data_IF_563802049005
#
_entry.id   IF_563802049005
#
_cell.length_a   1.000
_cell.length_b   1.000
_cell.length_c   1.000
_cell.angle_alpha   90.00
_cell.angle_beta   90.00
_cell.angle_gamma   90.00
#
_symmetry.space_group_name_H-M   'P 1'
#
loop_
_entity.id
_entity.type
_entity.pdbx_description
1 polymer ?
#
# COMPACT_ATOMS: atom_id res chain seq x y z
N UNK A 1 0.65 -1.21 0.40
CA UNK A 1 0.33 -1.58 1.81
C UNK A 1 1.87 -2.91 1.76
N UNK A 2 1.45 -4.07 2.52
CA UNK A 2 1.82 -5.34 2.81
C UNK A 2 1.21 -6.05 2.47
N UNK A 3 1.84 -7.81 2.97
CA UNK A 3 0.40 -8.68 3.47
C UNK A 3 0.67 -8.48 4.73
N UNK A 4 -0.79 -8.27 5.03
CA UNK A 4 -1.44 -7.47 6.26
C UNK A 4 -1.87 -9.12 7.58
N UNK A 5 -0.79 -9.04 8.87
CA UNK A 5 -1.43 -10.29 9.65
C UNK A 5 -2.61 -9.77 10.53
N UNK A 6 -3.75 -9.44 10.05
CA UNK A 6 -4.96 -9.21 10.99
C UNK A 6 -4.99 -9.98 12.27
N UNK A 7 -4.99 -10.99 12.48
CA UNK A 7 -4.65 -11.68 13.57
C UNK A 7 -4.42 -11.03 14.15
N UNK A 8 -3.00 -10.66 14.37
CA UNK A 8 -2.32 -9.98 15.61
C UNK A 8 -2.41 -8.71 15.57
N UNK A 9 -2.96 -7.62 14.38
CA UNK A 9 -3.98 -6.56 14.95
C UNK A 9 -5.22 -6.89 15.77
N UNK A 10 -6.27 -7.66 15.18
CA UNK A 10 -7.19 -8.31 16.44
C UNK A 10 -6.40 -8.42 17.86
N UNK A 11 -5.50 -9.51 17.72
CA UNK A 11 -5.06 -9.64 19.44
C UNK A 11 -4.45 -8.70 19.96
N UNK A 12 -4.29 -7.44 19.33
CA UNK A 12 -3.19 -6.08 19.78
C UNK A 12 -4.54 -5.09 19.90
N UNK A 13 -5.75 -5.25 19.45
CA UNK A 13 -7.05 -4.51 19.36
C UNK A 13 -7.77 -4.81 20.77
N UNK A 14 -7.75 -6.08 20.63
CA UNK A 14 -8.81 -6.65 22.01
C UNK A 14 -7.60 -6.57 23.17
N UNK A 15 -6.45 -6.55 23.43
CA UNK A 15 -5.59 -6.52 24.40
C UNK A 15 -5.82 -5.04 25.21
N UNK A 16 -5.37 -3.97 23.86
CA UNK A 16 -6.00 -3.13 23.76
C UNK A 16 -7.22 -2.31 24.62
N UNK A 17 -8.22 -2.76 24.07
CA UNK A 17 -9.34 -2.68 24.81
C UNK A 17 -9.62 -2.70 26.21
N UNK A 18 -9.22 -4.34 26.48
CA UNK A 18 -9.04 -4.59 27.66
C UNK A 18 -8.62 -3.48 28.86
N UNK A 19 -7.47 -3.03 28.65
CA UNK A 19 -6.48 -2.07 29.06
C UNK A 19 -7.52 -0.99 29.17
N UNK A 20 -8.00 -0.19 28.56
CA UNK A 20 -9.07 0.91 27.84
C UNK A 20 -10.33 0.66 29.18
N UNK A 21 -10.70 -0.63 28.69
CA UNK A 21 -12.42 -0.84 29.80
C UNK A 21 -12.28 -1.13 31.29
N UNK A 22 -10.67 -1.78 31.39
CA UNK A 22 -10.26 -1.31 32.75
C UNK A 22 -9.97 -0.45 33.71
N UNK A 23 -9.18 0.62 33.00
CA UNK A 23 -9.36 2.02 33.37
C UNK A 23 -10.05 2.73 33.03
N UNK A 24 -11.09 2.48 32.82
CA UNK A 24 -12.56 3.36 32.26
C UNK A 24 -13.47 2.26 32.64
N UNK A 25 -13.97 2.02 34.15
CA UNK A 25 -15.04 1.48 34.05
C UNK A 25 -16.59 1.82 33.69
N UNK A 26 -16.88 2.96 33.75
CA UNK A 26 -18.03 3.60 33.17
C UNK A 26 -18.35 3.22 31.80
N UNK A 27 -17.26 2.55 31.00
CA UNK A 27 -17.44 2.18 29.77
C UNK A 27 -18.32 0.82 29.61
N UNK A 28 -17.90 -0.27 31.04
CA UNK A 28 -18.73 -1.06 31.10
C UNK A 28 -19.94 -1.31 32.15
N UNK A 29 -20.53 -0.15 32.20
CA UNK A 29 -21.70 -0.03 33.20
C UNK A 29 -22.26 0.69 31.67
N UNK A 30 -21.92 1.07 31.08
CA UNK A 30 -22.59 1.30 29.72
C UNK A 30 -22.85 0.12 28.88
N UNK A 31 -22.06 -1.08 28.80
CA UNK A 31 -22.17 -1.73 28.03
C UNK A 31 -23.53 -2.75 28.22
N UNK A 32 -23.67 -2.68 29.95
CA UNK A 32 -24.94 -3.26 30.02
C UNK A 32 -26.03 -2.64 30.44
N UNK A 33 -26.04 -1.04 30.29
CA UNK A 33 -27.22 -0.54 30.66
C UNK A 33 -27.74 -1.04 30.15
N UNK A 34 -28.21 -0.93 29.52
CA UNK A 34 -29.85 -1.71 28.61
C UNK A 34 -30.54 -2.63 29.43
N UNK A 35 -29.51 -3.69 29.97
CA UNK A 35 -30.04 -4.88 30.54
C UNK A 35 -30.96 -4.03 32.06
N UNK A 36 -30.05 -3.23 33.03
CA UNK A 36 -30.70 -2.14 34.07
C UNK A 36 -31.49 -1.53 33.56
N UNK A 37 -32.30 -0.70 32.31
CA UNK A 37 -33.02 -0.27 32.17
C UNK A 37 -33.98 -0.72 31.57
N UNK A 38 -34.16 -1.86 31.18
CA UNK A 38 -35.29 -2.90 30.48
C UNK A 38 -35.71 -3.04 31.86
N UNK A 39 -37.23 -2.27 31.67
CA UNK A 39 -38.52 -2.57 32.71
C UNK A 39 -39.10 -3.90 32.74
N UNK A 40 -38.70 -4.78 32.11
CA UNK A 40 -38.97 -6.58 32.05
C UNK A 40 -38.20 -7.59 32.90
N UNK A 41 -36.66 -7.09 32.43
CA UNK A 41 -35.17 -7.54 32.61
C UNK A 41 -34.82 -6.97 34.41
N UNK A 42 -34.72 -5.88 34.42
CA UNK A 42 -34.17 -5.15 35.29
C UNK A 42 -34.40 -5.70 36.98
N UNK A 43 -36.38 -5.93 37.37
CA UNK A 43 -36.34 -7.22 38.24
C UNK A 43 -35.41 -8.23 38.91
N UNK A 44 -35.39 -9.10 37.91
CA UNK A 44 -34.91 -9.97 37.68
C UNK A 44 -33.17 -9.99 37.88
N UNK A 45 -32.49 -8.99 36.56
CA UNK A 45 -31.55 -9.01 36.35
C UNK A 45 -30.54 -7.84 36.43
N UNK A 46 -31.27 -6.97 36.85
CA UNK A 46 -30.64 -5.42 36.35
C UNK A 46 -29.67 -4.89 37.33
N UNK A 47 -29.48 -4.08 37.64
CA UNK A 47 -28.22 -3.44 38.28
C UNK A 47 -27.03 -4.76 39.10
N UNK A 48 -27.82 -5.05 39.69
CA UNK A 48 -27.18 -6.31 40.54
C UNK A 48 -26.41 -7.41 39.96
N UNK A 49 -26.72 -7.95 38.64
CA UNK A 49 -25.99 -8.45 37.98
C UNK A 49 -25.14 -8.01 37.05
N UNK A 50 -25.58 -6.70 36.43
CA UNK A 50 -24.24 -6.00 36.11
C UNK A 50 -22.88 -4.97 36.41
N UNK A 51 -23.19 -5.21 38.08
CA UNK A 51 -22.16 -4.97 38.83
C UNK A 51 -21.41 -6.40 39.15
N UNK A 52 -22.05 -7.56 39.02
CA UNK A 52 -21.33 -8.70 39.28
C UNK A 52 -20.43 -9.01 38.20
N UNK A 53 -20.87 -8.84 37.13
CA UNK A 53 -20.13 -8.81 35.63
C UNK A 53 -18.85 -7.84 35.49
N UNK A 54 -19.41 -6.22 36.05
CA UNK A 54 -18.16 -5.55 36.20
C UNK A 54 -17.46 -6.29 36.82
N UNK A 55 -17.35 -6.51 38.63
CA UNK A 55 -16.36 -6.79 39.25
C UNK A 55 -15.81 -8.26 38.82
N UNK A 56 -16.05 -9.35 38.31
CA UNK A 56 -15.83 -10.35 37.68
C UNK A 56 -14.46 -9.76 36.77
N UNK A 57 -15.50 -9.34 35.77
CA UNK A 57 -13.95 -8.86 34.56
C UNK A 57 -13.34 -7.87 35.27
N UNK A 58 -13.23 -7.36 35.82
CA UNK A 58 -12.03 -6.54 36.67
C UNK A 58 -11.18 -7.38 37.56
N UNK A 59 -11.82 -8.75 38.39
CA UNK A 59 -10.80 -9.46 38.77
C UNK A 59 -10.29 -10.56 38.36
N UNK A 60 -10.60 -10.90 37.18
CA UNK A 60 -10.34 -11.99 36.09
C UNK A 60 -9.18 -11.81 35.39
N UNK A 61 -8.38 -12.39 34.98
CA UNK A 61 -7.13 -12.50 33.64
C UNK A 61 -7.45 -13.01 32.62
N UNK A 62 -8.15 -12.22 31.84
CA UNK A 62 -8.16 -12.79 30.34
C UNK A 62 -7.43 -12.47 29.66
N UNK A 63 -6.66 -13.75 29.26
CA UNK A 63 -5.40 -13.58 27.91
C UNK A 63 -6.39 -13.61 26.53
N UNK A 64 -5.72 -13.01 25.57
CA UNK A 64 -5.97 -12.95 24.65
C UNK A 64 -5.13 -13.78 24.21
N UNK A 65 -5.54 -15.18 23.10
CA UNK A 65 -4.56 -16.26 22.38
C UNK A 65 -5.09 -16.14 20.62
N UNK A 66 -3.84 -16.53 20.14
CA UNK A 66 -3.83 -16.54 18.81
C UNK A 66 -3.80 -17.95 18.85
N UNK A 67 -4.74 -18.94 17.79
CA UNK A 67 -4.50 -20.45 17.28
C UNK A 67 -3.64 -20.83 16.90
N UNK A 68 -2.90 -20.33 16.55
CA UNK A 68 -0.73 -21.09 15.87
C UNK A 68 -0.07 -20.91 17.10
N UNK A 69 -0.28 -20.50 18.55
CA UNK A 69 0.29 -21.01 19.74
C UNK A 69 -0.40 -22.37 20.20
N UNK A 70 0.09 -23.21 19.75
CA UNK A 70 -0.13 -24.26 20.24
C UNK A 70 0.53 -25.24 22.11
N UNK A 71 1.39 -24.11 22.34
CA UNK A 71 2.23 -24.98 23.44
C UNK A 71 2.02 -24.30 24.68
N UNK A 72 0.97 -23.85 24.45
CA UNK A 72 0.40 -23.22 26.15
C UNK A 72 -1.09 -23.93 26.14
N UNK A 73 -1.02 -24.53 27.39
CA UNK A 73 -2.01 -25.22 27.77
C UNK A 73 -3.34 -23.77 28.38
N UNK A 74 -4.84 -23.80 27.28
CA UNK A 74 -5.53 -22.46 27.45
C UNK A 74 -5.91 -22.31 28.78
N UNK A 75 -5.31 -20.73 29.58
CA UNK A 75 -5.94 -20.38 30.74
C UNK A 75 -7.34 -19.88 30.28
N UNK A 76 -8.43 -20.47 31.39
CA UNK A 76 -9.95 -20.19 31.14
C UNK A 76 -10.18 -19.67 32.53
N UNK A 77 -10.51 -18.45 32.10
CA UNK A 77 -11.61 -17.59 30.79
C UNK A 77 -9.90 -17.17 30.14
N UNK A 78 -10.74 -17.27 28.75
CA UNK A 78 -9.50 -16.64 27.47
C UNK A 78 -10.44 -15.90 26.28
N UNK A 79 -10.06 -15.24 25.35
CA UNK A 79 -10.50 -15.06 24.14
C UNK A 79 -9.52 -15.44 22.87
N UNK A 80 -9.97 -16.08 22.38
CA UNK A 80 -8.79 -17.27 20.93
C UNK A 80 -9.33 -16.40 20.08
N UNK A 81 -8.44 -16.19 19.02
CA UNK A 81 -8.36 -15.88 17.36
C UNK A 81 -7.69 -16.91 16.57
N UNK A 82 -8.92 -16.86 15.96
CA UNK A 82 -8.68 -18.69 14.61
C UNK A 82 -8.88 -18.47 13.41
N UNK A 83 -8.16 -18.29 12.66
CA UNK A 83 -7.88 -18.32 11.39
C UNK A 83 -9.30 -18.84 10.35
N UNK A 84 -9.93 -18.22 9.82
CA UNK A 84 -11.05 -18.99 8.70
C UNK A 84 -10.23 -18.67 7.19
N UNK A 85 -10.57 -19.49 6.63
CA UNK A 85 -10.23 -19.48 5.26
C UNK A 85 -10.24 -18.22 4.28
N UNK A 86 -9.18 -17.93 4.18
CA UNK A 86 -8.74 -16.26 2.91
C UNK A 86 -9.21 -16.90 1.39
N UNK A 87 -9.73 -16.20 0.97
CA UNK A 87 -10.31 -16.44 -0.42
C UNK A 87 -9.50 -15.09 -1.15
N UNK A 88 -9.21 -14.94 -2.23
CA UNK A 88 -9.49 -14.25 -2.92
C UNK A 88 -10.15 -13.38 -3.69
N UNK A 89 -10.98 -12.49 -3.62
CA UNK A 89 -12.00 -11.99 -4.25
C UNK A 89 -12.06 -12.47 -5.90
N UNK A 90 -13.33 -13.04 -6.02
CA UNK A 90 -13.80 -13.33 -7.41
C UNK A 90 -13.96 -12.40 -8.50
N UNK A 91 -14.82 -11.36 -7.81
CA UNK A 91 -15.17 -10.14 -8.44
C UNK A 91 -14.23 -9.06 -8.85
N UNK A 92 -12.70 -9.23 -8.12
CA UNK A 92 -11.47 -8.71 -8.31
C UNK A 92 -10.22 -9.69 -8.56
N UNK A 93 -10.54 -11.10 -8.83
CA UNK A 93 -9.82 -12.03 -8.84
C UNK A 93 -9.41 -12.07 -10.82
N UNK A 94 -7.98 -11.68 -10.71
CA UNK A 94 -7.07 -11.37 -12.39
C UNK A 94 -6.11 -11.32 -12.65
N UNK A 95 -5.35 -11.93 -13.46
CA UNK A 95 -3.84 -12.55 -14.11
C UNK A 95 -3.61 -11.62 -13.85
N UNK A 96 -3.78 -10.54 -14.14
CA UNK A 96 -2.91 -8.79 -14.38
C UNK A 96 -3.51 -8.38 -13.12
N UNK A 97 -3.53 -8.48 -11.60
CA UNK A 97 -3.23 -7.89 -10.88
C UNK A 97 -3.29 -6.15 -10.38
N UNK A 98 -3.95 -5.56 -9.98
CA UNK A 98 -3.98 -4.24 -9.96
C UNK A 98 -2.85 -3.86 -9.77
N UNK A 99 -2.20 -2.82 -10.43
CA UNK A 99 -0.45 -2.05 -10.75
C UNK A 99 -0.32 -1.00 -10.37
N UNK A 100 0.47 -0.60 -9.21
CA UNK A 100 1.17 0.68 -9.02
C UNK A 100 2.84 0.84 -9.05
N UNK A 101 3.08 1.56 -9.50
CA UNK A 101 4.28 2.47 -9.59
C UNK A 101 4.65 2.87 -8.63
N UNK A 102 5.33 2.34 -7.57
CA UNK A 102 5.91 3.65 -6.29
C UNK A 102 7.23 4.00 -6.38
N UNK A 103 7.67 5.06 -6.29
CA UNK A 103 9.32 5.50 -6.09
C UNK A 103 10.11 4.96 -4.99
N UNK A 104 10.77 4.38 -5.29
CA UNK A 104 11.42 3.17 -4.32
C UNK A 104 12.88 3.74 -4.31
N UNK A 105 12.90 4.93 -3.31
CA UNK A 105 14.60 5.32 -2.78
C UNK A 105 15.20 4.02 -1.48
N UNK A 106 16.50 3.80 -1.98
CA UNK A 106 17.14 2.78 -1.60
C UNK A 106 17.40 2.83 -0.29
N UNK A 107 17.34 4.65 0.32
CA UNK A 107 18.37 4.90 1.61
C UNK A 107 17.43 4.98 2.93
N UNK A 108 16.46 3.92 2.82
CA UNK A 108 16.51 3.06 4.38
C UNK A 108 16.81 2.15 4.78
N UNK A 109 17.92 2.12 5.97
CA UNK A 109 18.70 1.24 6.55
C UNK A 109 17.53 0.02 7.01
N UNK A 110 18.29 -0.95 6.31
CA UNK A 110 17.65 -2.59 6.82
C UNK A 110 17.21 -2.90 5.41
N UNK A 111 16.73 -2.42 4.43
CA UNK A 111 16.39 -2.90 2.97
C UNK A 111 17.80 -3.35 2.25
N UNK A 112 17.98 -4.44 1.53
CA UNK A 112 19.23 -4.99 1.03
C UNK A 112 19.69 -3.91 0.09
N UNK A 113 21.27 -4.27 0.19
CA UNK A 113 22.27 -3.24 -1.13
C UNK A 113 21.66 -3.71 -2.23
N UNK A 114 20.98 -2.90 -2.98
CA UNK A 114 20.81 -3.09 -4.62
C UNK A 114 21.54 -2.32 -5.28
N UNK A 115 22.42 -2.94 -5.74
CA UNK A 115 23.49 -2.34 -6.71
C UNK A 115 22.98 -0.91 -7.57
N UNK A 116 24.15 -0.37 -6.99
CA UNK A 116 24.56 1.26 -7.74
C UNK A 116 24.20 1.34 -9.51
N UNK A 117 22.90 1.98 -10.17
CA UNK A 117 22.46 2.01 -11.73
C UNK A 117 23.90 2.83 -11.86
N UNK A 118 24.27 1.72 -12.85
CA UNK A 118 25.57 2.42 -13.59
C UNK A 118 25.00 2.40 -15.12
N UNK A 119 25.39 3.83 -16.03
CA UNK A 119 25.34 4.35 -17.24
C UNK A 119 26.13 3.69 -17.95
N UNK A 120 27.57 3.43 -17.46
CA UNK A 120 28.72 3.38 -18.30
C UNK A 120 29.32 1.66 -17.51
N UNK A 121 29.53 0.95 -18.24
CA UNK A 121 30.81 -0.05 -17.86
C UNK A 121 31.66 0.43 -16.84
N UNK A 122 32.67 0.05 -15.90
CA UNK A 122 33.57 0.53 -15.35
C UNK A 122 34.34 0.78 -16.77
N UNK A 123 35.10 1.84 -16.26
CA UNK A 123 36.00 2.62 -17.41
C UNK A 123 37.38 2.91 -17.05
N UNK A 124 38.71 3.40 -17.22
CA UNK A 124 39.66 4.45 -16.95
C UNK A 124 39.88 5.46 -18.02
N UNK A 125 39.21 6.57 -17.65
CA UNK A 125 39.58 7.77 -18.99
C UNK A 125 41.10 7.55 -19.47
N UNK A 126 41.12 8.07 -21.11
CA UNK A 126 42.43 8.10 -21.41
C UNK A 126 43.05 9.40 -21.16
N UNK A 127 42.26 10.15 -20.42
CA UNK A 127 42.83 11.54 -20.42
C UNK A 127 41.61 12.34 -19.04
N UNK A 128 42.89 13.36 -17.93
CA UNK A 128 41.76 14.13 -17.69
C UNK A 128 42.59 15.59 -17.02
N UNK A 129 42.18 16.59 -17.55
CA UNK A 129 42.58 17.80 -17.42
C UNK A 129 42.29 18.43 -16.20
N UNK A 130 43.04 18.44 -15.27
CA UNK A 130 43.24 18.88 -14.06
C UNK A 130 43.02 20.42 -14.09
N UNK A 131 43.32 20.97 -14.56
CA UNK A 131 43.57 22.74 -15.01
C UNK A 131 41.96 23.13 -15.53
N UNK A 132 41.43 22.82 -16.45
CA UNK A 132 40.29 22.31 -17.32
C UNK A 132 38.57 21.74 -16.77
N UNK A 133 39.05 20.46 -15.88
CA UNK A 133 38.14 19.68 -15.62
C UNK A 133 37.97 18.48 -16.79
N UNK A 134 38.04 18.83 -17.73
CA UNK A 134 37.77 17.93 -18.94
C UNK A 134 38.12 16.63 -19.02
N UNK A 135 36.70 15.48 -19.21
CA UNK A 135 37.42 14.17 -19.18
C UNK A 135 37.22 13.38 -20.78
N UNK A 136 38.50 12.49 -21.02
CA UNK A 136 38.36 12.47 -22.23
C UNK A 136 38.23 10.43 -22.08
N UNK A 137 36.77 10.04 -22.96
CA UNK A 137 36.67 8.99 -22.51
C UNK A 137 37.64 7.77 -23.21
N UNK A 138 37.76 6.81 -22.95
CA UNK A 138 38.45 5.60 -24.14
C UNK A 138 37.58 5.05 -24.74
N UNK A 139 38.19 4.99 -26.17
CA UNK A 139 37.58 4.30 -27.75
C UNK A 139 36.94 2.84 -26.95
N UNK A 140 35.14 3.33 -27.41
CA UNK A 140 34.17 2.30 -27.33
C UNK A 140 34.07 2.56 -26.56
N UNK A 141 33.57 4.05 -25.28
CA UNK A 141 32.33 4.02 -24.40
C UNK A 141 32.11 5.89 -25.13
N UNK A 142 31.01 6.08 -25.08
CA UNK A 142 30.33 7.47 -25.63
C UNK A 142 29.68 7.87 -24.50
N UNK A 143 29.63 9.34 -24.83
CA UNK A 143 28.83 10.35 -23.68
C UNK A 143 27.36 10.28 -24.36
N UNK A 144 26.36 9.57 -25.14
CA UNK A 144 25.30 9.44 -25.67
C UNK A 144 23.97 9.08 -24.72
N UNK A 145 24.64 8.29 -23.59
CA UNK A 145 23.20 8.28 -22.68
C UNK A 145 24.18 8.87 -21.23
N UNK A 146 24.80 9.85 -21.11
CA UNK A 146 24.91 10.57 -20.35
C UNK A 146 24.14 11.82 -20.71
N UNK A 147 24.02 12.89 -19.23
CA UNK A 147 23.26 13.84 -19.20
C UNK A 147 23.62 14.84 -18.43
N UNK A 148 23.34 16.01 -18.51
CA UNK A 148 24.27 17.19 -17.45
C UNK A 148 23.41 17.31 -15.80
N UNK A 149 24.51 16.46 -14.65
CA UNK A 149 23.57 16.41 -13.40
C UNK A 149 24.17 14.90 -13.07
N UNK A 150 24.39 14.35 -13.72
CA UNK A 150 24.94 12.82 -13.73
C UNK A 150 26.31 12.82 -12.58
N UNK A 151 26.20 11.54 -12.14
CA UNK A 151 27.94 11.80 -11.05
C UNK A 151 28.32 10.75 -11.88
N UNK A 152 30.19 11.07 -12.04
CA UNK A 152 31.24 10.51 -12.05
C UNK A 152 31.53 9.69 -10.89
N UNK A 153 31.67 8.46 -10.85
CA UNK A 153 32.58 8.22 -9.15
C UNK A 153 33.59 7.50 -9.46
N UNK A 154 34.45 8.03 -8.76
CA UNK A 154 35.95 7.44 -8.65
C UNK A 154 35.89 6.34 -7.89
N UNK A 155 36.88 5.16 -7.78
CA UNK A 155 37.53 3.98 -7.22
C UNK A 155 37.74 4.25 -5.63
N UNK A 156 37.77 5.15 -5.26
CA UNK A 156 37.38 5.70 -3.58
C UNK A 156 36.06 5.79 -3.29
N UNK A 157 35.18 6.15 -4.35
CA UNK A 157 33.55 6.15 -4.15
C UNK A 157 32.89 7.67 -4.22
N UNK A 158 34.11 7.93 -4.38
CA UNK A 158 33.83 9.60 -4.49
C UNK A 158 33.15 10.02 -5.46
N UNK A 159 32.16 10.82 -5.60
CA UNK A 159 31.33 11.33 -6.86
C UNK A 159 31.25 12.88 -7.34
N UNK A 160 31.41 13.12 -8.78
CA UNK A 160 31.82 14.11 -9.15
C UNK A 160 30.31 14.73 -10.34
N UNK A 161 30.05 15.55 -10.23
CA UNK A 161 28.86 16.05 -11.02
C UNK A 161 29.22 16.50 -12.31
N UNK A 162 28.84 15.89 -13.31
CA UNK A 162 28.95 16.04 -14.15
C UNK A 162 28.13 17.60 -15.28
N UNK A 163 29.58 18.40 -15.28
CA UNK A 163 28.75 20.03 -15.55
C UNK A 163 28.40 20.31 -16.73
N UNK A 164 28.77 19.49 -18.46
CA UNK A 164 28.45 19.64 -19.22
C UNK A 164 28.72 18.31 -20.01
N UNK A 165 28.79 18.25 -21.22
CA UNK A 165 28.94 17.49 -22.82
C UNK A 165 29.46 17.69 -23.83
N UNK A 166 30.86 17.36 -24.18
CA UNK A 166 31.09 17.95 -25.30
C UNK A 166 31.61 16.96 -26.17
N UNK A 167 30.61 16.84 -27.04
CA UNK A 167 30.64 15.98 -28.31
C UNK A 167 30.35 14.80 -27.56
N UNK A 168 30.88 13.26 -28.37
CA UNK A 168 30.44 12.04 -27.80
C UNK A 168 31.76 11.27 -27.13
N UNK A 169 32.66 11.86 -26.87
CA UNK A 169 33.71 11.34 -26.32
C UNK A 169 34.46 12.00 -25.14
N UNK A 170 33.63 13.42 -24.53
CA UNK A 170 34.06 14.37 -23.70
C UNK A 170 32.91 14.62 -22.80
N UNK A 171 33.41 14.73 -21.33
CA UNK A 171 32.67 15.28 -20.61
C UNK A 171 33.54 16.54 -19.74
N UNK A 172 32.93 17.22 -18.78
CA UNK A 172 33.43 18.62 -17.86
C UNK A 172 32.55 17.71 -16.28
N UNK A 173 33.72 17.90 -15.38
CA UNK A 173 33.79 18.38 -14.35
C UNK A 173 34.52 19.27 -13.66
N UNK A 174 34.37 19.16 -12.19
CA UNK A 174 34.99 20.44 -11.60
C UNK A 174 36.59 20.47 -11.43
N UNK A 175 37.22 21.83 -11.73
CA UNK A 175 38.49 21.33 -11.86
C UNK A 175 39.64 21.34 -10.83
N UNK A 176 40.90 20.73 -10.59
CA UNK A 176 41.24 20.08 -9.72
C UNK A 176 40.78 19.39 -8.65
N UNK A 177 40.44 18.26 -9.64
CA UNK A 177 39.87 17.05 -9.17
C UNK A 177 41.97 16.22 -8.92
N UNK A 178 42.12 15.82 -7.62
CA UNK A 178 43.09 14.83 -7.98
C UNK A 178 43.04 13.52 -7.37
N UNK A 179 41.93 13.11 -7.58
CA UNK A 179 41.68 11.40 -7.31
C UNK A 179 41.77 10.63 -8.50
N UNK A 180 42.17 8.86 -8.08
CA UNK A 180 42.35 8.28 -8.91
C UNK A 180 40.71 7.77 -9.64
N UNK A 181 40.82 8.19 -11.08
CA UNK A 181 39.60 7.23 -11.48
C UNK A 181 39.61 6.04 -12.60
N UNK A 182 41.13 5.17 -12.31
CA UNK A 182 41.11 3.71 -12.45
C UNK A 182 39.57 3.48 -12.22
N UNK A 183 38.94 2.27 -13.14
CA UNK A 183 37.80 1.59 -12.95
C UNK A 183 36.44 2.51 -12.44
N UNK A 184 36.35 3.96 -12.82
CA UNK A 184 35.53 4.98 -12.30
C UNK A 184 34.55 4.47 -13.35
N UNK A 185 33.38 4.99 -12.82
CA UNK A 185 32.17 4.79 -13.28
C UNK A 185 31.16 6.01 -13.50
N UNK A 186 29.99 5.73 -14.73
CA UNK A 186 29.04 7.44 -14.72
C UNK A 186 27.59 6.84 -14.16
N UNK A 187 26.94 7.57 -12.85
CA UNK A 187 26.10 7.16 -12.51
C UNK A 187 24.81 8.15 -12.55
N UNK A 188 23.64 7.42 -12.64
CA UNK A 188 22.75 8.61 -12.58
C UNK A 188 22.54 9.90 -11.09
N UNK A 189 21.83 10.75 -11.93
CA UNK A 189 21.94 12.28 -10.49
C UNK A 189 21.08 11.34 -9.42
N UNK A 190 20.07 10.63 -10.24
CA UNK A 190 19.27 9.84 -8.51
C UNK A 190 19.29 8.39 -8.60
N UNK A 191 19.38 7.99 -7.92
CA UNK A 191 19.26 6.42 -7.79
C UNK A 191 18.28 5.75 -7.57
N UNK A 192 17.13 6.25 -8.25
CA UNK A 192 15.63 5.98 -7.40
C UNK A 192 15.21 4.55 -8.48
N UNK A 193 14.44 3.69 -7.87
CA UNK A 193 14.31 2.50 -8.52
C UNK A 193 12.64 2.93 -8.35
N UNK A 194 11.67 2.42 -9.25
CA UNK A 194 11.09 1.94 -9.28
C UNK A 194 10.46 0.79 -9.23
N UNK A 195 9.40 0.63 -8.09
CA UNK A 195 9.20 -0.85 -7.50
C UNK A 195 7.32 -0.73 -7.91
N UNK A 196 7.58 -2.05 -9.13
CA UNK A 196 6.47 -2.33 -9.58
C UNK A 196 5.60 -3.00 -8.47
N UNK A 197 4.14 -2.95 -7.62
CA UNK A 197 3.55 -2.94 -6.83
C UNK A 197 2.42 -3.80 -7.46
N UNK A 198 2.35 -5.13 -7.29
CA UNK A 198 1.03 -5.56 -7.71
C UNK A 198 0.29 -5.60 -5.98
N UNK A 199 -1.47 -5.63 -6.55
CA UNK A 199 -2.28 -5.66 -4.78
C UNK A 199 -3.79 -6.59 -5.54
N UNK A 200 -4.10 -7.45 -4.70
CA UNK A 200 -4.89 -8.12 -4.78
C UNK A 200 -5.79 -7.87 -4.06
N UNK A 201 -7.50 -8.12 -3.73
CA UNK A 201 -7.89 -8.37 -2.51
C UNK A 201 -8.46 -9.48 -1.81
N UNK A 202 -7.83 -10.27 -0.83
CA UNK A 202 -8.84 -10.83 0.31
C UNK A 202 -9.61 -10.62 0.57
N UNK A 203 -10.53 -11.96 0.75
CA UNK A 203 -11.89 -11.72 1.94
C UNK A 203 -11.11 -12.79 2.93
N UNK A 204 -11.12 -11.80 4.06
CA UNK A 204 -10.15 -12.58 5.40
C UNK A 204 -11.46 -12.84 5.93
N UNK A 205 -11.45 -13.76 6.74
CA UNK A 205 -12.46 -14.46 8.06
C UNK A 205 -11.64 -14.64 9.30
N UNK A 206 -12.19 -14.24 10.26
CA UNK A 206 -11.48 -14.48 11.80
C UNK A 206 -12.82 -15.05 12.73
N UNK A 207 -12.56 -15.90 13.29
CA UNK A 207 -13.60 -16.10 14.53
C UNK A 207 -12.87 -16.16 15.51
N UNK A 208 -13.76 -15.54 16.28
CA UNK A 208 -12.75 -15.04 17.87
C UNK A 208 -13.85 -15.50 18.88
N UNK A 209 -13.66 -16.41 19.42
CA UNK A 209 -13.65 -17.29 20.46
C UNK A 209 -13.98 -16.67 22.51
N UNK A 210 -14.89 -16.57 22.64
CA UNK A 210 -15.12 -16.20 24.24
C UNK A 210 -15.51 -17.50 24.70
N UNK A 211 -14.41 -17.68 25.86
CA UNK A 211 -14.23 -19.08 26.80
C UNK A 211 -14.13 -19.21 28.07
N UNK A 212 -15.05 -19.35 28.80
CA UNK A 212 -15.40 -19.44 30.03
C UNK A 212 -15.99 -21.08 30.79
N UNK A 213 -15.21 -20.67 32.12
CA UNK A 213 -15.73 -22.49 32.77
C UNK A 213 -16.71 -22.60 33.67
N UNK A 214 -17.45 -23.61 33.71
CA UNK A 214 -18.37 -23.72 34.52
C UNK A 214 -19.47 -22.88 34.67
N UNK A 215 -19.83 -21.52 34.60
CA UNK A 215 -20.64 -20.77 34.11
C UNK A 215 -20.86 -19.89 32.55
N UNK A 216 -22.65 -20.51 32.08
CA UNK A 216 -22.32 -19.62 30.94
C UNK A 216 -22.46 -18.12 31.29
N UNK A 217 -23.53 -17.84 32.07
CA UNK A 217 -23.20 -16.15 32.35
C UNK A 217 -21.97 -15.93 31.77
N UNK A 218 -21.25 -15.88 32.97
CA UNK A 218 -19.56 -15.21 32.60
C UNK A 218 -19.18 -15.15 30.94
N UNK A 219 -19.62 -16.22 30.26
CA UNK A 219 -19.51 -16.07 28.62
C UNK A 219 -20.10 -15.10 28.18
N UNK A 220 -21.28 -15.25 28.37
CA UNK A 220 -22.02 -13.62 27.71
C UNK A 220 -21.85 -12.61 28.29
N UNK A 221 -21.08 -12.48 29.34
CA UNK A 221 -20.81 -11.01 29.95
C UNK A 221 -19.24 -10.71 28.66
N UNK A 222 -18.50 -11.52 28.64
CA UNK A 222 -17.15 -11.58 27.97
C UNK A 222 -17.12 -11.16 26.32
N UNK A 223 -18.50 -12.02 25.94
CA UNK A 223 -18.73 -11.58 24.53
C UNK A 223 -19.58 -10.49 24.56
N UNK A 224 -20.59 -9.94 25.30
CA UNK A 224 -20.80 -8.46 25.30
C UNK A 224 -20.01 -7.72 25.34
N UNK A 225 -18.98 -7.71 26.18
CA UNK A 225 -17.22 -6.64 26.14
C UNK A 225 -16.43 -6.89 25.10
N UNK A 226 -16.70 -7.89 24.76
CA UNK A 226 -15.46 -8.25 23.12
C UNK A 226 -16.30 -7.46 22.50
N UNK A 227 -17.76 -7.72 21.79
CA UNK A 227 -18.37 -7.46 20.49
C UNK A 227 -19.05 -5.85 20.64
N UNK A 228 -19.20 -5.32 21.93
CA UNK A 228 -18.77 -3.73 21.79
C UNK A 228 -17.15 -3.18 21.88
N UNK A 229 -16.19 -4.01 22.50
CA UNK A 229 -14.86 -3.47 21.94
C UNK A 229 -14.55 -3.69 20.75
N UNK A 230 -15.00 -4.48 19.53
CA UNK A 230 -14.88 -4.57 18.63
C UNK A 230 -15.68 -3.53 16.92
N UNK A 231 -16.70 -3.15 18.08
CA UNK A 231 -17.35 -1.95 17.50
C UNK A 231 -16.90 -0.62 17.71
N UNK A 232 -16.50 -0.64 18.42
CA UNK A 232 -15.87 0.70 19.17
C UNK A 232 -14.24 1.02 18.32
N UNK A 233 -13.66 -0.41 18.25
CA UNK A 233 -12.03 -0.31 18.10
C UNK A 233 -11.78 -0.01 16.58
N UNK A 234 -12.77 -1.10 16.00
CA UNK A 234 -12.44 -1.86 14.61
C UNK A 234 -12.01 -0.48 13.59
N UNK A 235 -12.83 0.78 13.73
CA UNK A 235 -12.32 1.75 12.52
C UNK A 235 -10.51 2.32 13.00
N UNK A 236 -10.32 2.24 14.07
CA UNK A 236 -8.99 2.74 14.78
C UNK A 236 -7.93 1.60 14.03
N UNK A 237 -8.33 0.45 14.10
CA UNK A 237 -7.30 -0.71 14.64
C UNK A 237 -7.04 -1.14 13.27
N UNK A 238 -8.65 -1.54 12.29
CA UNK A 238 -8.82 -2.59 11.51
C UNK A 238 -8.32 -1.37 10.00
N UNK A 239 -9.37 -0.82 10.04
CA UNK A 239 -9.86 -0.19 8.64
C UNK A 239 -8.41 0.88 8.51
N UNK A 240 -7.49 1.69 9.30
CA UNK A 240 -6.20 2.27 9.19
C UNK A 240 -5.14 1.26 9.01
N UNK A 241 -5.19 -0.01 8.42
CA UNK A 241 -4.48 -0.94 8.01
C UNK A 241 -5.11 -1.59 7.15
N UNK A 242 -5.84 -1.26 6.34
CA UNK A 242 -6.64 -2.03 5.03
C UNK A 242 -7.28 -2.72 5.16
N UNK A 243 -8.19 -3.02 6.56
CA UNK A 243 -9.43 -4.05 6.72
C UNK A 243 -10.96 -3.26 6.34
N UNK A 244 -11.28 -3.32 5.20
CA UNK A 244 -12.00 -2.58 4.53
C UNK A 244 -13.37 -3.70 4.81
N UNK A 245 -14.91 -2.84 4.63
CA UNK A 245 -15.94 -3.46 4.38
C UNK A 245 -16.37 -4.90 5.29
N UNK A 246 -16.13 -4.45 6.63
CA UNK A 246 -16.38 -5.91 7.22
C UNK A 246 -17.68 -6.22 8.21
N UNK A 247 -18.23 -7.42 7.86
CA UNK A 247 -19.38 -8.00 8.84
C UNK A 247 -19.31 -8.80 10.10
N UNK A 248 -19.88 -8.31 10.97
CA UNK A 248 -19.83 -8.79 12.32
C UNK A 248 -21.03 -10.04 12.71
N UNK A 249 -20.85 -11.05 12.69
CA UNK A 249 -21.88 -12.15 13.16
C UNK A 249 -21.33 -13.13 14.20
N UNK A 250 -22.43 -13.23 14.95
CA UNK A 250 -22.07 -13.64 16.70
C UNK A 250 -22.75 -15.32 16.34
N UNK A 251 -22.32 -16.45 16.88
CA UNK A 251 -23.02 -17.81 17.24
C UNK A 251 -23.71 -17.80 18.39
N UNK A 252 -24.93 -18.70 18.56
CA UNK A 252 -25.27 -18.96 19.73
C UNK A 252 -24.09 -19.33 20.77
N UNK A 253 -24.64 -20.00 21.87
CA UNK A 253 -23.86 -20.37 23.03
C UNK A 253 -23.69 -21.75 22.82
N UNK A 254 -22.55 -22.26 23.01
CA UNK A 254 -22.35 -23.72 22.79
C UNK A 254 -21.24 -24.25 23.76
N UNK A 255 -21.74 -25.28 24.55
CA UNK A 255 -20.75 -26.46 25.30
C UNK A 255 -19.51 -27.05 24.68
N UNK A 256 -18.10 -26.20 24.57
CA UNK A 256 -17.22 -26.87 24.06
C UNK A 256 -16.82 -27.82 24.72
N UNK A 257 -16.88 -28.93 23.98
CA UNK A 257 -16.33 -30.43 24.41
C UNK A 257 -14.79 -30.57 23.96
N UNK A 258 -14.44 -29.56 22.95
CA UNK A 258 -12.66 -29.96 22.69
C UNK A 258 -11.72 -29.58 23.23
N UNK A 259 -12.65 -28.52 24.10
CA UNK A 259 -11.50 -28.16 25.40
C UNK A 259 -11.41 -29.44 26.76
N UNK A 260 -10.14 -29.91 26.66
CA UNK A 260 -10.21 -30.78 27.27
C UNK A 260 -10.69 -30.51 28.87
N UNK A 261 -10.94 -29.81 29.21
CA UNK A 261 -11.24 -29.24 30.73
C UNK A 261 -12.65 -29.25 30.53
N UNK A 262 -13.13 -29.51 31.99
CA UNK A 262 -14.41 -30.09 32.31
C UNK A 262 -15.48 -28.26 32.59
N UNK A 263 -16.04 -28.93 31.54
CA UNK A 263 -17.62 -27.62 31.72
C UNK A 263 -16.60 -26.49 30.88
N UNK A 264 -16.52 -26.36 29.66
CA UNK A 264 -15.97 -25.32 28.96
C UNK A 264 -17.61 -24.36 28.41
N UNK A 265 -17.70 -23.18 28.40
CA UNK A 265 -18.94 -22.45 27.23
C UNK A 265 -18.31 -21.55 26.26
N UNK A 266 -18.81 -21.98 25.41
CA UNK A 266 -18.13 -20.73 24.22
C UNK A 266 -19.17 -20.28 23.44
N UNK A 267 -19.06 -18.89 23.31
CA UNK A 267 -19.50 -18.19 22.05
C UNK A 267 -18.24 -17.70 21.23
N UNK A 268 -18.82 -17.51 19.67
CA UNK A 268 -18.06 -17.12 18.91
C UNK A 268 -18.71 -15.95 18.17
N UNK A 269 -17.61 -14.17 17.91
CA UNK A 269 -17.67 -13.66 17.02
C UNK A 269 -17.11 -13.97 15.68
N UNK A 270 -17.82 -14.14 14.56
CA UNK A 270 -16.92 -14.21 13.36
C UNK A 270 -17.12 -13.00 12.45
N UNK A 271 -15.41 -12.17 12.07
CA UNK A 271 -15.60 -11.19 11.69
C UNK A 271 -15.13 -11.04 10.08
N UNK A 272 -15.65 -10.67 9.48
CA UNK A 272 -15.28 -10.96 7.27
C UNK A 272 -15.28 -9.53 6.92
N UNK A 273 -14.43 -9.26 6.09
CA UNK A 273 -13.60 -8.62 5.66
C UNK A 273 -13.35 -8.02 4.78
N UNK A 274 -12.87 -7.68 3.79
CA UNK A 274 -12.13 -7.24 2.66
C UNK A 274 -10.77 -6.81 3.02
N UNK A 275 -9.53 -7.45 2.64
CA UNK A 275 -8.02 -7.13 2.48
C UNK A 275 -7.36 -6.59 1.48
N UNK A 276 -6.37 -5.53 1.37
CA UNK A 276 -5.60 -5.03 0.72
C UNK A 276 -4.40 -5.95 0.73
N UNK A 277 -3.95 -6.66 -0.30
CA UNK A 277 -2.73 -7.38 0.07
C UNK A 277 -2.02 -6.94 -1.22
N UNK A 278 -0.62 -6.22 -0.96
CA UNK A 278 -0.21 -6.00 -2.12
C UNK A 278 1.68 -6.31 -2.05
N UNK A 279 2.39 -6.67 -3.22
CA UNK A 279 3.55 -7.04 -3.46
C UNK A 279 4.42 -6.48 -4.57
N UNK A 280 6.15 -6.92 -4.33
CA UNK A 280 6.30 -6.19 -5.25
C UNK A 280 6.60 -7.35 -6.32
N UNK A 281 6.54 -6.62 -7.77
CA UNK A 281 6.60 -8.03 -8.75
C UNK A 281 8.12 -7.92 -8.75
N UNK A 282 8.22 -6.81 -9.55
CA UNK A 282 9.70 -6.74 -10.13
C UNK A 282 10.47 -4.90 -9.91
N UNK A 283 11.28 -4.76 -9.52
CA UNK A 283 12.05 -3.53 -9.46
C UNK A 283 12.82 -3.35 -10.60
N UNK A 284 12.48 -2.17 -11.20
CA UNK A 284 13.61 -1.68 -12.50
C UNK A 284 13.83 -0.04 -11.62
N UNK A 285 15.12 0.26 -12.54
CA UNK A 285 15.69 1.91 -12.60
C UNK A 285 15.05 2.41 -13.05
N UNK A 286 15.06 3.74 -12.24
CA UNK A 286 14.13 4.67 -13.03
C UNK A 286 14.77 5.22 -14.33
N UNK A 287 13.38 5.73 -15.54
CA UNK A 287 14.31 6.23 -16.20
C UNK A 287 14.54 7.77 -16.05
N UNK A 288 15.82 8.49 -16.60
CA UNK A 288 16.09 9.31 -16.12
C UNK A 288 15.96 10.68 -17.66
N UNK A 289 16.38 10.19 -18.89
CA UNK A 289 16.17 10.37 -19.38
C UNK A 289 16.12 9.45 -21.12
N UNK A 290 15.62 9.85 -21.75
CA UNK A 290 15.39 9.25 -23.46
C UNK A 290 15.84 10.53 -24.37
N UNK A 291 16.87 9.87 -24.76
CA UNK A 291 17.87 10.29 -25.89
C UNK A 291 16.93 10.15 -27.61
N UNK A 292 16.16 10.76 -27.93
CA UNK A 292 15.82 10.84 -29.02
C UNK A 292 16.11 11.43 -30.15
N UNK A 293 16.59 10.58 -31.07
CA UNK A 293 16.91 11.36 -32.56
C UNK A 293 15.63 11.52 -33.56
N UNK A 294 15.36 12.62 -34.19
CA UNK A 294 14.56 12.92 -34.67
C UNK A 294 15.23 12.37 -36.33
N UNK A 295 15.27 12.38 -36.91
CA UNK A 295 15.25 12.05 -38.52
C UNK A 295 14.16 12.36 -39.40
N UNK A 296 14.05 13.99 -39.53
CA UNK A 296 13.29 14.46 -40.56
C UNK A 296 13.90 13.88 -41.90
N UNK A 297 13.59 13.16 -42.43
CA UNK A 297 13.30 13.10 -43.81
C UNK A 297 12.99 14.33 -44.69
N UNK A 298 14.34 15.25 -45.06
CA UNK A 298 14.05 15.82 -45.90
C UNK A 298 12.83 15.59 -46.69
N UNK A 299 11.62 16.36 -46.88
CA UNK A 299 11.02 15.82 -47.95
C UNK A 299 11.35 16.29 -49.51
N UNK A 300 11.49 14.50 -49.89
CA UNK A 300 11.68 14.29 -51.33
C UNK A 300 11.64 15.57 -52.40
N UNK A 301 12.33 16.15 -53.16
CA UNK A 301 12.61 17.42 -53.32
C UNK A 301 11.19 17.33 -54.52
N UNK A 302 9.92 18.19 -53.93
CA UNK A 302 8.72 17.73 -54.73
C UNK A 302 9.08 18.23 -56.13
N UNK A 303 9.20 17.34 -57.12
CA UNK A 303 9.11 17.07 -58.29
C UNK A 303 8.05 18.46 -59.23
N UNK A 304 8.60 19.68 -58.76
CA UNK A 304 7.81 20.60 -59.41
C UNK A 304 8.08 20.81 -61.16
N UNK A 305 7.31 19.55 -61.45
CA UNK A 305 6.98 19.31 -62.97
C UNK A 305 5.60 19.35 -62.87
N UNK A 306 4.84 20.66 -62.23
CA UNK A 306 3.65 21.22 -62.94
C UNK A 306 3.63 21.58 -64.13
N UNK A 307 3.79 21.10 -65.53
CA UNK A 307 3.15 21.11 -66.42
C UNK A 307 1.94 22.29 -66.06
N UNK A 308 2.19 23.46 -66.42
CA UNK A 308 0.73 24.26 -67.00
C UNK A 308 -0.20 23.93 -67.86
N UNK A 309 -1.01 23.09 -67.70
CA UNK A 309 -1.60 22.50 -68.40
C UNK A 309 -2.95 24.13 -68.76
N UNK A 310 -2.93 24.38 -69.92
CA UNK A 310 -3.56 25.60 -70.19
C UNK A 310 -4.57 25.72 -70.46
N UNK A 311 -5.79 24.53 -69.27
CA UNK A 311 -6.71 24.96 -69.30
C UNK A 311 -7.63 24.91 -68.44
N UNK A 312 -8.12 26.69 -68.84
CA UNK A 312 -8.88 27.15 -68.37
C UNK A 312 -10.18 26.93 -68.02
N UNK A 313 -10.54 26.05 -66.91
CA UNK A 313 -11.83 25.65 -67.34
C UNK A 313 -12.35 26.56 -66.22
N UNK A 314 -13.54 26.94 -66.72
CA UNK A 314 -14.27 28.09 -65.67
C UNK A 314 -15.14 28.20 -64.28
N UNK A 315 -14.70 28.49 -63.32
CA UNK A 315 -15.31 28.42 -62.33
C UNK A 315 -16.71 29.08 -62.48
N UNK A 316 -17.65 27.96 -61.82
CA UNK A 316 -19.10 28.11 -61.71
C UNK A 316 -19.29 29.54 -60.69
N UNK A 317 -19.66 30.59 -61.24
CA UNK A 317 -19.93 31.61 -59.70
C UNK A 317 -21.00 31.46 -59.03
N UNK A 318 -20.70 30.89 -58.03
CA UNK A 318 -21.80 31.28 -56.62
C UNK A 318 -22.31 30.45 -55.58
N UNK A 319 -21.16 29.86 -54.90
CA UNK A 319 -21.87 29.51 -53.02
C UNK A 319 -20.96 30.65 -52.03
N UNK A 320 -20.97 31.80 -52.13
CA UNK A 320 -20.67 32.58 -51.58
C UNK A 320 -22.03 33.89 -51.03
N UNK A 321 -22.82 33.11 -49.57
CA UNK A 321 -23.21 33.89 -49.04
C UNK A 321 -24.23 32.56 -48.04
N UNK A 322 -23.97 32.89 -46.87
CA UNK A 322 -24.83 31.89 -46.34
C UNK A 322 -23.80 31.71 -44.66
N UNK A 323 -24.42 32.85 -43.76
CA UNK A 323 -24.06 32.80 -42.43
C UNK A 323 -25.03 31.53 -41.80
N UNK A 324 -24.25 31.14 -41.04
CA UNK A 324 -25.26 29.92 -40.30
C UNK A 324 -23.63 29.30 -39.34
N UNK A 325 -23.21 30.22 -38.74
CA UNK A 325 -23.03 29.46 -37.19
C UNK A 325 -23.66 29.39 -36.42
N UNK A 326 -24.50 28.97 -36.04
CA UNK A 326 -25.62 28.59 -34.88
C UNK A 326 -24.91 27.96 -33.60
N UNK A 327 -24.57 28.85 -32.92
CA UNK A 327 -24.24 29.12 -31.28
C UNK A 327 -25.70 28.05 -30.68
N UNK A 328 -24.85 26.13 -30.05
CA UNK A 328 -25.21 25.47 -29.92
C UNK A 328 -24.81 25.97 -28.51
N UNK A 329 -26.27 26.68 -27.79
CA UNK A 329 -26.13 26.77 -26.20
C UNK A 329 -26.53 25.23 -25.39
N UNK A 330 -25.41 25.05 -24.47
CA UNK A 330 -25.39 23.82 -24.04
C UNK A 330 -26.41 24.04 -22.77
N UNK A 331 -28.06 23.58 -23.00
CA UNK A 331 -28.82 23.73 -21.53
C UNK A 331 -28.16 22.78 -20.48
N UNK A 332 -28.00 23.41 -19.15
CA UNK A 332 -28.08 22.93 -18.37
C UNK A 332 -29.18 22.85 -17.42
N UNK A 333 -29.88 21.74 -17.57
CA UNK A 333 -31.15 21.30 -16.63
C UNK A 333 -31.40 19.92 -16.58
N UNK A 334 -30.61 19.62 -15.14
CA UNK A 334 -31.16 18.36 -14.88
C UNK A 334 -30.90 18.55 -13.15
N UNK A 335 -32.18 19.30 -12.67
CA UNK A 335 -32.47 18.88 -11.45
C UNK A 335 -32.92 17.68 -10.89
N UNK A 336 -32.87 17.33 -9.59
CA UNK A 336 -33.62 16.44 -9.11
C UNK A 336 -34.30 14.95 -9.15
N UNK A 337 -33.71 13.81 -8.78
CA UNK A 337 -34.73 13.21 -8.74
C UNK A 337 -33.40 12.13 -7.41
N UNK A 338 -34.77 11.77 -6.01
CA UNK A 338 -34.86 11.26 -4.70
C UNK A 338 -34.19 11.22 -4.22
#
# INVERSE_FOLDING_TARGET
>A
MGIVATDLIIKSMLEAAIEDLRANTWVLEHIFSDLADDAMSAPESGWKEVRTAIDWFLKTDIPVITQHRIADAPKIPCISIAYEPSNEMDNRASLGDEGGVEDYILDRPGKGTVAVIKITKNFTPDEYDITTGEVVMPKGINTDLMSVGNYFVATNGHSYKIQAIHGSDRFKLLPNITDDFTNAYVAPRSNVWNAHKELTFLKESYSIGCHTQNDPGTTIWLWQIIFYSMLRYKEAFLESRGFEISTLQSSGLVRNTELQTENVFSKYITISGEVEASWIKFIAPKFESVAATFNVDAPDAIDTDYVYGDDAEECPPGWATGDDFVDQEFDEDDEDDC
#
